data_IF_276661340372
#
_entry.id   IF_276661340372
#
_cell.length_a   1.000
_cell.length_b   1.000
_cell.length_c   1.000
_cell.angle_alpha   90.00
_cell.angle_beta   90.00
_cell.angle_gamma   90.00
#
_symmetry.space_group_name_H-M   'P 1'
#
loop_
_entity.id
_entity.type
_entity.pdbx_description
1 polymer ?
#
# COMPACT_ATOMS: atom_id res chain seq x y z
N UNK A 1 -2.97 -6.31 6.38
CA UNK A 1 -4.72 -5.67 6.51
C UNK A 1 -5.37 -6.01 5.26
N UNK A 2 -5.70 -6.27 4.32
CA UNK A 2 -6.85 -6.43 3.67
C UNK A 2 -7.46 -7.65 3.76
N UNK A 3 -5.93 -8.81 4.09
CA UNK A 3 -6.28 -10.62 3.91
C UNK A 3 -6.81 -10.63 5.08
N UNK A 4 -6.71 -9.41 6.44
CA UNK A 4 -7.16 -10.10 7.93
C UNK A 4 -8.71 -9.47 7.62
N UNK A 5 -9.15 -8.29 7.07
CA UNK A 5 -10.32 -7.53 6.69
C UNK A 5 -11.17 -8.86 5.53
N UNK A 6 -10.52 -10.14 5.42
CA UNK A 6 -11.52 -10.66 4.41
C UNK A 6 -11.89 -10.22 2.65
N UNK A 7 -10.66 -9.18 1.76
CA UNK A 7 -10.59 -8.88 0.80
C UNK A 7 -9.86 -10.46 0.45
N UNK A 8 -10.65 -10.64 -0.65
CA UNK A 8 -10.61 -11.60 -2.05
C UNK A 8 -9.47 -10.88 -2.77
N UNK A 9 -9.61 -10.26 -3.48
CA UNK A 9 -8.55 -9.75 -4.51
C UNK A 9 -7.34 -8.51 -4.01
N UNK A 10 -6.75 -8.95 -4.05
CA UNK A 10 -5.46 -7.94 -3.34
C UNK A 10 -4.70 -8.01 -4.53
N UNK A 11 -4.29 -6.69 -5.38
CA UNK A 11 -3.28 -6.73 -6.55
C UNK A 11 -2.52 -5.73 -6.08
N UNK A 12 -1.27 -6.11 -5.97
CA UNK A 12 0.10 -5.35 -5.37
C UNK A 12 0.80 -4.48 -6.87
N UNK A 13 1.18 -3.50 -6.67
CA UNK A 13 1.79 -2.29 -7.74
C UNK A 13 2.87 -1.77 -7.38
N UNK A 14 4.44 -2.59 -8.04
CA UNK A 14 5.61 -2.00 -7.52
C UNK A 14 6.39 -2.28 -8.49
N UNK A 15 7.24 -1.32 -8.69
CA UNK A 15 8.22 -1.30 -9.94
C UNK A 15 9.62 -2.53 -9.44
N UNK A 16 9.43 -2.78 -8.25
CA UNK A 16 10.40 -3.75 -8.23
C UNK A 16 9.91 -5.01 -7.98
N UNK A 17 10.52 -6.31 -9.10
CA UNK A 17 9.60 -7.38 -9.15
C UNK A 17 10.54 -8.09 -7.66
N UNK A 18 11.09 -7.47 -7.21
CA UNK A 18 11.79 -8.28 -6.16
C UNK A 18 10.30 -8.24 -4.46
N UNK A 19 9.32 -7.05 -4.78
CA UNK A 19 8.52 -7.32 -3.55
C UNK A 19 7.64 -8.46 -3.93
N UNK A 20 7.69 -8.91 -5.28
CA UNK A 20 6.30 -9.85 -5.18
C UNK A 20 6.45 -10.60 -4.11
N UNK A 21 7.62 -11.67 -4.16
CA UNK A 21 7.35 -12.66 -2.54
C UNK A 21 6.86 -12.06 -1.00
N UNK A 22 7.47 -10.63 -1.37
CA UNK A 22 7.38 -10.20 -0.22
C UNK A 22 5.51 -9.99 0.15
N UNK A 23 5.03 -9.66 -0.99
CA UNK A 23 3.62 -9.04 -1.12
C UNK A 23 2.63 -10.43 -0.86
N UNK A 24 3.00 -11.29 -2.00
CA UNK A 24 2.58 -13.12 -1.67
C UNK A 24 2.41 -13.50 0.03
N UNK A 25 3.18 -13.28 0.59
CA UNK A 25 3.87 -13.69 2.04
C UNK A 25 2.53 -13.03 2.92
N UNK A 26 2.49 -11.83 2.54
CA UNK A 26 1.56 -11.38 3.90
C UNK A 26 -0.15 -10.87 3.06
N UNK A 27 0.10 -11.84 1.97
CA UNK A 27 -1.48 -12.26 1.41
C UNK A 27 -2.24 -11.39 0.09
N UNK A 28 -0.68 -11.03 -0.68
CA UNK A 28 -0.87 -10.30 -1.79
C UNK A 28 -1.57 -11.45 -2.62
N UNK A 29 -2.48 -11.06 -3.75
CA UNK A 29 -2.97 -12.55 -4.69
C UNK A 29 -2.44 -12.06 -6.25
N UNK A 30 -2.21 -10.76 -6.43
CA UNK A 30 -1.52 -10.43 -7.75
C UNK A 30 -0.88 -9.28 -7.32
N UNK A 31 0.18 -9.30 -8.76
CA UNK A 31 1.46 -8.64 -8.74
C UNK A 31 1.74 -7.54 -10.21
N UNK A 32 1.46 -6.76 -10.03
CA UNK A 32 1.87 -5.90 -11.42
C UNK A 32 2.96 -4.60 -11.49
N UNK A 33 3.82 -4.85 -12.31
CA UNK A 33 4.66 -4.10 -12.47
C UNK A 33 4.59 -3.31 -13.44
N UNK A 34 4.62 -1.87 -13.55
CA UNK A 34 3.96 -0.37 -14.42
C UNK A 34 5.19 -0.53 -15.54
N UNK A 35 6.43 -1.00 -15.31
CA UNK A 35 7.99 -0.74 -16.25
C UNK A 35 7.15 -2.24 -17.44
N UNK A 36 6.64 -3.49 -16.80
CA UNK A 36 5.98 -4.48 -17.73
C UNK A 36 4.72 -4.26 -18.51
N UNK A 37 3.80 -3.09 -18.25
CA UNK A 37 2.32 -2.34 -18.62
C UNK A 37 2.53 -1.50 -19.73
N UNK A 38 3.31 -0.42 -19.22
CA UNK A 38 3.85 0.59 -19.37
C UNK A 38 2.94 1.64 -19.27
N UNK A 39 2.14 2.66 -20.76
CA UNK A 39 1.43 4.00 -20.18
C UNK A 39 -0.23 3.55 -19.86
N UNK A 40 -0.20 2.51 -19.58
CA UNK A 40 -1.93 1.88 -19.89
C UNK A 40 -2.01 1.31 -17.95
N UNK A 41 -1.15 1.70 -17.30
CA UNK A 41 -1.43 0.88 -15.62
C UNK A 41 -3.02 0.92 -15.28
N UNK A 42 -3.96 2.36 -15.35
CA UNK A 42 -4.95 2.36 -14.73
C UNK A 42 -5.88 1.68 -15.13
N UNK A 43 -6.14 1.78 -16.84
CA UNK A 43 -7.11 0.90 -17.50
C UNK A 43 -6.74 -0.70 -17.49
N UNK A 44 -5.42 -1.25 -17.35
CA UNK A 44 -5.10 -2.52 -16.83
C UNK A 44 -5.62 -3.01 -15.54
N UNK A 45 -5.46 -1.88 -14.76
CA UNK A 45 -5.91 -2.35 -13.42
C UNK A 45 -7.46 -2.33 -13.23
N UNK A 46 -8.07 -1.80 -14.21
CA UNK A 46 -9.57 -1.21 -14.10
C UNK A 46 -9.95 -2.69 -14.72
N UNK A 47 -9.51 -3.17 -15.72
CA UNK A 47 -10.05 -4.38 -16.42
C UNK A 47 -9.32 -5.69 -15.86
N UNK A 48 -8.54 -5.55 -14.80
CA UNK A 48 -8.45 -7.09 -14.16
C UNK A 48 -9.29 -7.20 -13.06
N UNK A 49 -9.98 -5.99 -12.85
CA UNK A 49 -11.14 -6.27 -11.65
C UNK A 49 -12.50 -6.32 -12.16
N UNK A 50 -12.31 -6.16 -13.54
CA UNK A 50 -13.81 -6.49 -14.04
C UNK A 50 -14.09 -7.93 -13.58
N UNK A 51 -15.52 -8.15 -13.08
CA UNK A 51 -16.12 -9.89 -12.11
C UNK A 51 -17.32 -10.10 -12.41
N UNK A 52 -18.13 -10.70 -12.99
CA UNK A 52 -19.36 -11.08 -13.17
C UNK A 52 -20.19 -10.23 -13.66
N UNK A 53 -21.01 -9.59 -13.56
CA UNK A 53 -22.02 -8.19 -13.75
C UNK A 53 -21.04 -6.80 -13.98
N UNK A 54 -20.20 -7.22 -13.13
CA UNK A 54 -19.58 -5.88 -12.96
C UNK A 54 -19.05 -5.44 -14.13
N UNK A 55 -18.56 -4.94 -15.47
CA UNK A 55 -17.57 -4.59 -16.45
C UNK A 55 -17.25 -3.35 -16.53
N UNK A 56 -17.49 -2.40 -15.37
CA UNK A 56 -17.32 -0.85 -15.17
C UNK A 56 -15.66 -1.67 -14.87
N UNK A 57 -15.40 -2.14 -13.54
CA UNK A 57 -13.92 -2.51 -13.38
C UNK A 57 -13.95 -1.08 -12.30
N UNK A 58 -12.36 -1.36 -11.40
CA UNK A 58 -11.77 -0.78 -10.65
C UNK A 58 -11.73 -1.75 -9.39
N UNK A 59 -10.88 -1.29 -8.23
CA UNK A 59 -10.78 -1.48 -7.02
C UNK A 59 -11.59 -1.34 -5.90
N UNK A 60 -12.20 -1.50 -5.45
CA UNK A 60 -13.45 -0.87 -4.20
C UNK A 60 -12.52 0.06 -3.01
N UNK A 61 -11.75 -0.44 -2.92
CA UNK A 61 -10.00 0.15 -2.10
C UNK A 61 -9.05 0.48 -2.39
N UNK A 62 -8.11 1.49 -3.09
CA UNK A 62 -6.80 1.61 -3.23
C UNK A 62 -6.10 2.21 -2.38
N UNK A 63 -5.04 1.94 -2.08
CA UNK A 63 -3.99 2.44 -0.79
C UNK A 63 -2.81 2.79 -2.09
N UNK A 64 -2.40 4.56 -1.15
CA UNK A 64 -0.63 4.72 -1.72
C UNK A 64 -0.12 4.23 -0.61
N UNK A 65 1.17 3.50 -1.15
CA UNK A 65 1.84 3.66 0.07
C UNK A 65 3.48 4.22 -0.34
N UNK A 66 3.34 5.44 -1.29
CA UNK A 66 4.48 5.71 -1.84
C UNK A 66 5.10 6.93 -1.82
N UNK A 67 4.42 7.79 -1.04
CA UNK A 67 4.28 9.63 -1.30
C UNK A 67 4.39 9.94 -2.70
N UNK A 68 4.20 9.52 -3.82
CA UNK A 68 3.86 9.83 -5.29
C UNK A 68 2.66 10.48 -5.53
N UNK A 69 2.95 12.10 -5.72
CA UNK A 69 1.75 12.35 -6.75
C UNK A 69 1.01 11.86 -7.85
N UNK A 70 1.73 11.64 -8.45
CA UNK A 70 1.23 10.36 -9.63
C UNK A 70 0.32 9.54 -9.53
N UNK A 71 1.33 8.59 -8.63
CA UNK A 71 1.07 7.81 -7.47
C UNK A 71 -0.27 7.18 -7.41
N UNK A 72 -0.50 8.57 -6.21
CA UNK A 72 -1.58 8.85 -5.46
C UNK A 72 -3.13 8.95 -6.26
N UNK A 73 -2.61 9.92 -7.55
CA UNK A 73 -4.09 9.91 -8.76
C UNK A 73 -3.94 9.05 -9.23
N UNK A 74 -3.50 8.03 -10.38
CA UNK A 74 -3.12 6.97 -10.72
C UNK A 74 -4.27 5.46 -9.47
N UNK A 75 -4.27 5.48 -8.34
CA UNK A 75 -4.49 4.92 -7.27
C UNK A 75 -6.46 5.12 -6.93
N UNK A 76 -6.24 6.67 -7.28
CA UNK A 76 -8.13 7.23 -7.43
C UNK A 76 -8.40 7.36 -8.46
N UNK A 77 -7.91 7.00 -9.76
CA UNK A 77 -8.66 6.47 -10.88
C UNK A 77 -8.68 5.06 -11.14
N UNK A 78 -7.85 4.10 -10.06
CA UNK A 78 -7.82 2.61 -10.50
C UNK A 78 -9.07 2.28 -9.29
N UNK A 79 -9.34 2.96 -8.42
CA UNK A 79 -11.00 2.99 -7.60
C UNK A 79 -12.14 2.24 -8.65
N UNK A 80 -13.35 1.85 -8.03
CA UNK A 80 -14.43 1.67 -8.73
C UNK A 80 -15.06 2.87 -8.70
N UNK A 81 -15.70 2.92 -9.80
CA UNK A 81 -16.88 3.92 -10.43
C UNK A 81 -17.99 3.94 -9.61
N UNK A 82 -18.33 4.95 -8.47
CA UNK A 82 -19.83 4.95 -8.07
C UNK A 82 -19.23 4.53 -6.70
N UNK A 83 -18.48 3.68 -5.77
CA UNK A 83 -18.56 3.78 -4.55
C UNK A 83 -16.49 3.22 -3.97
N UNK A 84 -15.58 3.90 -5.14
CA UNK A 84 -14.13 3.28 -4.79
C UNK A 84 -13.96 4.37 -3.87
N UNK A 85 -13.17 3.91 -2.81
CA UNK A 85 -12.31 4.78 -2.12
C UNK A 85 -10.79 4.39 -2.23
N UNK A 86 -10.09 5.64 -2.37
CA UNK A 86 -8.61 5.52 -1.70
C UNK A 86 -8.29 6.51 -1.10
N UNK A 87 -7.35 5.82 -0.43
CA UNK A 87 -6.53 6.15 0.34
C UNK A 87 -5.25 6.17 0.59
N UNK A 88 -5.01 7.98 0.76
CA UNK A 88 -3.49 8.14 0.43
C UNK A 88 -2.77 8.07 2.47
N UNK A 89 -1.86 7.05 2.10
CA UNK A 89 -0.86 6.72 3.53
C UNK A 89 0.56 7.11 3.17
N UNK A 90 1.06 7.06 2.00
CA UNK A 90 2.67 7.55 1.76
C UNK A 90 2.20 9.61 1.70
N UNK A 91 3.65 9.91 2.12
CA UNK A 91 4.00 10.97 2.35
C UNK A 91 4.82 12.18 1.66
N UNK A 92 3.74 12.66 0.91
CA UNK A 92 4.32 13.71 -0.85
C UNK A 92 5.56 14.67 -0.08
N UNK A 93 6.22 14.90 -0.57
CA UNK A 93 7.42 16.05 -0.67
C UNK A 93 6.73 17.47 -0.50
N UNK A 94 7.66 18.35 0.30
CA UNK A 94 6.50 19.45 0.83
C UNK A 94 6.25 20.25 -0.83
N UNK A 95 5.44 21.12 -0.49
CA UNK A 95 4.84 21.82 -1.72
C UNK A 95 4.33 20.92 -3.20
N UNK A 96 4.36 19.70 -3.49
CA UNK A 96 3.64 18.63 -3.96
C UNK A 96 1.89 18.96 -3.81
N UNK A 97 1.55 18.46 -4.77
CA UNK A 97 0.20 18.54 -5.18
C UNK A 97 -0.84 17.20 -5.95
N UNK A 98 -1.85 17.13 -5.25
CA UNK A 98 -2.42 16.03 -5.83
C UNK A 98 -3.88 16.58 -6.87
N UNK A 99 -3.97 16.21 -7.93
CA UNK A 99 -4.94 16.53 -9.10
C UNK A 99 -5.58 15.58 -9.42
N UNK A 100 -6.62 16.03 -10.08
CA UNK A 100 -7.90 14.69 -10.87
C UNK A 100 -8.84 15.50 -11.65
N UNK A 101 -9.26 14.78 -12.24
CA UNK A 101 -10.85 15.37 -12.72
C UNK A 101 -11.77 15.67 -11.83
N UNK A 102 -12.81 16.35 -11.39
CA UNK A 102 -13.50 16.45 -10.64
C UNK A 102 -14.55 15.62 -10.67
N UNK A 103 -14.76 15.02 -12.27
CA UNK A 103 -16.17 13.66 -12.55
C UNK A 103 -15.36 12.46 -11.87
N UNK A 104 -14.40 12.45 -11.56
CA UNK A 104 -13.94 11.19 -10.73
C UNK A 104 -14.58 11.09 -9.08
N UNK A 105 -14.61 11.86 -8.54
CA UNK A 105 -15.53 12.28 -7.79
C UNK A 105 -16.73 12.19 -7.45
N UNK A 106 -17.51 13.52 -8.87
CA UNK A 106 -18.76 13.19 -9.35
C UNK A 106 -19.51 12.07 -9.12
N UNK A 107 -18.95 11.06 -9.98
CA UNK A 107 -19.23 9.95 -10.29
C UNK A 107 -18.92 8.94 -9.04
N UNK A 108 -18.45 9.06 -7.95
CA UNK A 108 -18.91 8.39 -6.60
C UNK A 108 -17.55 7.78 -5.83
N UNK A 109 -16.45 8.17 -6.29
CA UNK A 109 -15.17 8.03 -5.55
C UNK A 109 -15.17 8.65 -4.35
N UNK A 110 -14.02 8.27 -3.85
CA UNK A 110 -13.38 8.96 -2.80
C UNK A 110 -12.59 9.27 -2.28
N UNK A 111 -11.70 10.33 -2.21
CA UNK A 111 -10.14 10.22 -1.99
C UNK A 111 -10.43 11.27 -0.10
N UNK A 112 -9.38 9.85 0.46
CA UNK A 112 -8.88 10.45 1.88
C UNK A 112 -7.65 10.10 2.39
N UNK A 113 -7.13 10.51 3.36
CA UNK A 113 -5.78 10.18 3.88
C UNK A 113 -5.74 9.28 5.20
N UNK A 114 -4.58 8.83 5.54
CA UNK A 114 -4.88 8.33 6.95
C UNK A 114 -3.65 8.39 7.58
N UNK A 115 -3.52 9.20 9.04
CA UNK A 115 -2.22 9.10 9.77
C UNK A 115 -2.42 8.22 10.85
N UNK A 116 -1.23 7.78 11.09
CA UNK A 116 -0.90 5.91 11.34
C UNK A 116 -1.89 5.35 11.55
N UNK A 117 -2.74 4.71 10.38
CA UNK A 117 -3.86 4.22 10.24
C UNK A 117 -5.57 4.62 10.66
N UNK A 118 -5.20 5.60 11.09
CA UNK A 118 -6.52 5.93 12.30
C UNK A 118 -5.98 5.43 13.68
N UNK A 119 -5.39 4.79 14.03
CA UNK A 119 -5.28 4.40 15.76
C UNK A 119 -5.24 5.17 16.63
N UNK A 120 -5.67 5.40 17.50
CA UNK A 120 -5.63 6.52 18.69
C UNK A 120 -4.61 5.79 19.17
N UNK A 121 -2.66 6.38 19.16
CA UNK A 121 -1.70 5.80 19.91
C UNK A 121 -2.00 4.98 21.53
N UNK A 122 -2.12 5.71 22.35
CA UNK A 122 -2.20 4.96 23.60
C UNK A 122 -3.06 3.63 23.92
N UNK A 123 -4.41 3.83 23.33
CA UNK A 123 -5.59 3.09 23.80
C UNK A 123 -5.40 1.76 22.20
N UNK A 124 -5.27 2.06 21.34
CA UNK A 124 -4.79 1.40 19.94
C UNK A 124 -4.03 0.21 19.91
N UNK A 125 -2.65 1.19 19.84
CA UNK A 125 -1.71 0.29 19.97
C UNK A 125 -1.39 -1.09 20.64
N UNK A 126 -1.74 -1.06 22.05
CA UNK A 126 -1.72 -2.17 22.74
C UNK A 126 -2.51 -4.05 22.11
N UNK A 127 -3.89 -3.11 21.66
CA UNK A 127 -4.81 -4.05 20.74
C UNK A 127 -3.99 -4.61 19.24
N UNK A 128 -3.22 -4.16 18.83
CA UNK A 128 -2.37 -4.13 18.25
C UNK A 128 -1.25 -5.25 18.10
N UNK A 129 -0.44 -4.99 19.82
CA UNK A 129 0.43 -5.98 20.18
C UNK A 129 -0.48 -7.41 20.35
N UNK A 130 -1.54 -7.32 20.64
CA UNK A 130 -2.58 -8.17 21.29
C UNK A 130 -2.65 -8.98 19.89
N UNK A 131 -3.12 -8.33 19.01
CA UNK A 131 -3.16 -9.44 17.59
C UNK A 131 -1.60 -9.79 17.47
N UNK A 132 -0.33 -9.44 17.12
CA UNK A 132 0.54 -10.23 17.24
C UNK A 132 0.87 -10.73 17.78
N UNK A 133 0.38 -11.13 19.18
CA UNK A 133 0.88 -12.12 20.49
C UNK A 133 -0.01 -13.08 19.99
N UNK A 134 -1.20 -12.95 19.42
CA UNK A 134 -2.23 -14.02 19.12
C UNK A 134 -2.03 -14.63 17.93
N UNK A 135 -0.62 -14.20 17.11
CA UNK A 135 -0.48 -14.74 15.64
C UNK A 135 -1.86 -14.14 14.88
N UNK A 136 -2.44 -13.38 15.04
CA UNK A 136 -3.67 -12.53 13.74
C UNK A 136 -2.49 -11.95 12.69
N UNK A 137 -1.37 -11.42 13.15
CA UNK A 137 -0.35 -10.20 12.35
C UNK A 137 0.81 -10.93 12.82
N UNK A 138 1.34 -10.72 11.38
CA UNK A 138 3.07 -11.02 11.14
C UNK A 138 3.72 -9.94 11.03
N UNK A 139 4.80 -10.26 12.84
CA UNK A 139 5.96 -8.70 12.65
C UNK A 139 6.68 -9.38 12.36
N UNK A 140 7.56 -10.64 13.21
CA UNK A 140 9.14 -10.91 13.21
C UNK A 140 9.35 -11.42 11.51
N UNK A 141 8.94 -11.21 10.67
CA UNK A 141 9.41 -11.42 9.08
C UNK A 141 9.81 -10.17 8.75
N UNK A 142 9.23 -9.15 9.11
CA UNK A 142 9.33 -7.75 8.25
C UNK A 142 10.30 -7.24 9.09
N UNK A 143 11.37 -8.11 10.12
CA UNK A 143 12.70 -7.57 10.71
C UNK A 143 13.89 -8.18 9.59
N UNK A 144 14.45 -7.89 8.55
CA UNK A 144 15.67 -8.04 7.98
C UNK A 144 16.74 -8.19 8.55
N UNK A 145 17.31 -7.24 9.73
CA UNK A 145 18.11 -6.79 9.89
C UNK A 145 18.10 -6.84 11.39
N UNK A 146 18.98 -6.97 12.20
CA UNK A 146 19.12 -6.26 14.01
C UNK A 146 20.84 -6.18 13.53
N UNK A 147 20.75 -4.99 14.34
CA UNK A 147 22.01 -4.22 14.51
C UNK A 147 22.38 -3.26 16.06
N UNK A 148 23.76 -3.48 16.10
CA UNK A 148 23.77 -2.34 17.49
C UNK A 148 23.59 -0.78 17.44
N UNK A 149 23.46 -0.18 18.06
CA UNK A 149 23.45 1.00 17.76
C UNK A 149 24.83 1.72 17.29
N UNK A 150 25.72 1.32 17.34
CA UNK A 150 26.98 1.42 16.79
C UNK A 150 27.18 1.20 15.44
N UNK A 151 26.44 0.86 14.69
CA UNK A 151 25.91 0.54 13.35
C UNK A 151 25.11 1.11 12.86
N UNK A 152 24.12 2.13 13.33
CA UNK A 152 23.35 2.72 13.32
C UNK A 152 23.35 3.74 11.14
N UNK A 153 24.56 4.09 11.06
CA UNK A 153 24.84 4.31 9.71
C UNK A 153 25.04 3.26 9.04
N UNK A 154 24.93 1.99 9.32
CA UNK A 154 24.82 0.95 8.05
C UNK A 154 23.34 0.77 7.70
N UNK A 155 22.27 1.00 9.01
CA UNK A 155 21.11 0.90 8.89
C UNK A 155 20.58 1.56 7.99
N UNK A 156 20.93 3.04 7.64
CA UNK A 156 20.03 3.85 6.38
C UNK A 156 21.15 3.91 5.41
N UNK A 157 22.28 3.01 4.97
CA UNK A 157 22.56 2.74 3.67
C UNK A 157 21.69 1.99 3.30
N UNK A 158 21.30 0.89 4.26
CA UNK A 158 20.73 -0.51 3.73
C UNK A 158 19.36 -0.15 3.54
N UNK A 159 18.75 1.11 3.90
CA UNK A 159 17.15 1.56 3.27
C UNK A 159 17.51 2.82 2.30
N UNK A 160 18.27 3.29 1.85
CA UNK A 160 18.53 3.76 0.78
C UNK A 160 18.47 3.19 -0.63
N UNK A 161 19.63 1.81 -0.75
CA UNK A 161 19.43 0.28 -1.70
C UNK A 161 18.39 -0.45 -1.51
N UNK A 162 17.33 -0.23 -0.78
CA UNK A 162 16.36 -0.85 -0.96
C UNK A 162 16.52 -2.89 -0.45
N UNK A 163 17.28 -2.52 0.57
CA UNK A 163 17.33 -4.09 1.13
C UNK A 163 17.11 -4.77 2.20
N UNK A 164 16.86 -3.47 2.95
CA UNK A 164 15.78 -3.65 3.78
C UNK A 164 14.53 -3.54 4.50
N UNK A 165 13.71 -4.23 5.02
CA UNK A 165 11.95 -3.90 4.97
C UNK A 165 12.11 -3.35 6.21
N UNK A 166 12.43 -3.86 7.25
CA UNK A 166 12.86 -2.95 8.93
C UNK A 166 13.95 -3.16 9.28
N UNK A 167 14.62 -2.69 9.76
CA UNK A 167 15.66 -2.90 10.90
C UNK A 167 15.48 -2.47 12.02
N UNK A 168 15.92 -3.29 13.10
CA UNK A 168 15.61 -2.96 14.68
C UNK A 168 17.31 -3.06 14.97
N UNK A 169 17.37 -1.57 16.29
CA UNK A 169 18.53 -1.58 16.52
C UNK A 169 18.51 -1.40 17.70
N UNK A 170 19.08 -2.39 18.99
CA UNK A 170 19.79 -2.73 20.22
C UNK A 170 20.65 -1.62 20.82
N UNK A 171 20.46 -1.38 22.13
CA UNK A 171 21.34 -1.03 22.69
C UNK A 171 22.35 -1.90 23.54
#
# INVERSE_FOLDING_TARGET
GLRLAGADMIIGVDINNDRKPWGERFGMTHFVNPKEIGKDLVPHLIDMTKAGADQIGGADYTFDCTGNVTVMRQALEACHRGWGQSIVIGVAPAGAEISTRPFQLVTGRVWKGSAFGGARGRTDVPKIVDWYMQGKIQIDPMITHVMPLSDINKGFDLMKRGESIRGVVTF
#
